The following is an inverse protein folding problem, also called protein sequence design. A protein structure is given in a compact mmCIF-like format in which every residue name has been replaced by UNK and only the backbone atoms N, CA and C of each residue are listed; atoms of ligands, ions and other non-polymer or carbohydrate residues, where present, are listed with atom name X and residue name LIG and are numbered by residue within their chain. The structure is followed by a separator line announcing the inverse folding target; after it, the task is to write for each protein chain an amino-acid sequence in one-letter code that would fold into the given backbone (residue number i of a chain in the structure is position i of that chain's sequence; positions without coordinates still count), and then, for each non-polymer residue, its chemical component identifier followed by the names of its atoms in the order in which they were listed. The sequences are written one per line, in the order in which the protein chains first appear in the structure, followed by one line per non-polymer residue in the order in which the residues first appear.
data_IF_097764862804
#
_entry.id   IF_097764862804
#
_cell.length_a   1.000
_cell.length_b   1.000
_cell.length_c   1.000
_cell.angle_alpha   90.00
_cell.angle_beta   90.00
_cell.angle_gamma   90.00
#
_symmetry.space_group_name_H-M   'P 1'
#
loop_
_entity.id
_entity.type
_entity.pdbx_description
1 polymer ?
#
# COMPACT_ATOMS: atom_id res chain seq x y z
N UNK A 1 -11.41 3.91 4.53
CA UNK A 1 -10.00 3.91 4.02
C UNK A 1 -9.86 2.49 4.84
N UNK A 2 -8.68 2.06 3.90
CA UNK A 2 -7.64 0.63 4.35
C UNK A 2 -6.30 1.68 4.55
N UNK A 3 -5.70 1.34 5.60
CA UNK A 3 -4.69 2.21 5.89
C UNK A 3 -2.95 0.55 5.99
N UNK A 4 -2.29 1.25 5.35
CA UNK A 4 -1.40 0.16 5.88
C UNK A 4 0.24 0.79 5.50
N UNK A 5 1.04 1.11 6.72
CA UNK A 5 2.43 1.96 6.63
C UNK A 5 2.98 1.38 7.71
N UNK A 6 4.51 1.32 7.41
CA UNK A 6 5.81 0.65 7.72
C UNK A 6 6.60 1.58 7.98
N UNK A 7 7.18 1.82 8.82
CA UNK A 7 8.77 2.21 8.71
C UNK A 7 9.59 2.08 8.14
N UNK A 8 10.84 3.32 7.75
CA UNK A 8 11.02 3.73 6.15
C UNK A 8 12.77 3.29 7.01
N UNK A 9 13.68 2.84 6.98
CA UNK A 9 15.03 2.86 7.80
C UNK A 9 16.01 3.77 7.09
N UNK A 10 15.82 4.14 5.82
CA UNK A 10 16.99 5.09 5.27
C UNK A 10 16.25 6.82 4.85
N UNK A 11 14.69 6.63 5.14
CA UNK A 11 14.20 7.92 4.70
C UNK A 11 14.63 9.42 5.40
N UNK A 12 15.02 9.99 4.80
CA UNK A 12 15.91 11.58 5.44
C UNK A 12 14.62 12.39 6.46
N UNK A 13 13.11 11.88 6.36
CA UNK A 13 12.49 12.24 7.37
C UNK A 13 12.34 11.24 8.04
N UNK A 14 12.30 11.26 9.76
CA UNK A 14 11.94 10.00 10.63
C UNK A 14 10.42 9.38 10.48
N UNK A 15 9.98 8.06 10.26
CA UNK A 15 8.99 7.77 10.27
C UNK A 15 7.70 7.60 10.85
N UNK A 16 8.48 8.48 12.31
CA UNK A 16 7.13 8.88 13.15
C UNK A 16 6.30 10.08 12.53
N UNK A 17 7.43 10.92 12.12
CA UNK A 17 7.21 12.33 11.55
C UNK A 17 5.73 11.93 10.42
N UNK A 18 6.25 11.28 9.25
CA UNK A 18 5.70 10.62 8.54
C UNK A 18 4.31 9.97 9.03
N UNK A 19 3.88 9.08 9.97
CA UNK A 19 3.09 8.61 10.59
C UNK A 19 2.34 9.69 11.30
N UNK A 20 2.65 10.59 12.18
CA UNK A 20 2.19 11.51 12.71
C UNK A 20 1.29 12.06 11.45
N UNK A 21 1.76 12.50 10.79
CA UNK A 21 1.04 13.43 9.40
C UNK A 21 -0.02 12.85 8.77
N UNK A 22 0.10 11.33 8.71
CA UNK A 22 -0.70 10.71 8.04
C UNK A 22 -1.84 10.42 8.95
N UNK A 23 -1.94 10.20 10.51
CA UNK A 23 -3.04 10.42 11.34
C UNK A 23 -3.72 11.66 11.03
N UNK A 24 -3.08 12.68 11.53
CA UNK A 24 -3.49 14.14 10.93
C UNK A 24 -4.33 14.55 9.79
N UNK A 25 -3.76 13.74 8.97
CA UNK A 25 -4.21 13.94 7.77
C UNK A 25 -5.56 13.35 8.06
N UNK A 26 -6.16 11.65 8.78
CA UNK A 26 -6.95 11.04 8.71
C UNK A 26 -8.08 11.83 9.76
N UNK A 27 -7.61 12.57 10.66
CA UNK A 27 -8.43 13.29 11.37
C UNK A 27 -9.00 14.28 10.77
N UNK A 28 -8.56 15.15 10.04
CA UNK A 28 -9.12 16.42 9.00
C UNK A 28 -10.45 15.85 7.96
N UNK A 29 -10.37 14.83 7.91
CA UNK A 29 -11.28 14.45 7.33
C UNK A 29 -12.42 13.77 7.78
N UNK A 30 -13.01 13.63 9.31
CA UNK A 30 -14.37 13.46 9.79
C UNK A 30 -14.39 12.25 10.19
N UNK A 31 -15.30 12.07 11.10
CA UNK A 31 -15.48 10.94 11.76
C UNK A 31 -16.66 9.86 10.82
N UNK A 32 -17.03 10.82 10.11
CA UNK A 32 -18.11 10.01 8.80
C UNK A 32 -17.48 8.36 7.93
N UNK A 33 -16.04 8.64 8.42
CA UNK A 33 -15.13 8.16 7.00
C UNK A 33 -14.39 6.59 8.54
N UNK A 34 -15.41 5.89 7.97
CA UNK A 34 -14.44 4.05 8.62
C UNK A 34 -12.83 4.07 8.24
N UNK A 35 -12.32 3.64 8.96
CA UNK A 35 -10.95 3.45 8.91
C UNK A 35 -10.21 2.12 8.89
N UNK A 36 -9.78 1.47 8.56
CA UNK A 36 -8.85 0.07 8.50
C UNK A 36 -7.66 0.33 9.01
N UNK A 37 -6.94 -0.26 10.07
CA UNK A 37 -5.50 -0.42 9.65
C UNK A 37 -4.85 -1.73 9.99
N UNK A 38 -4.41 -1.93 9.27
CA UNK A 38 -3.09 -2.68 9.31
C UNK A 38 -1.74 -2.48 10.22
N UNK A 39 -1.00 -3.49 11.35
CA UNK A 39 -0.10 -3.35 12.10
C UNK A 39 0.68 -2.76 11.19
N UNK A 40 1.81 -1.68 11.83
CA UNK A 40 3.46 -2.01 11.29
C UNK A 40 3.71 -2.89 11.53
N UNK A 41 5.03 -3.34 10.72
CA UNK A 41 5.96 -4.29 11.39
C UNK A 41 6.81 -4.22 12.35
N UNK A 42 7.22 -5.31 13.63
CA UNK A 42 7.65 -5.28 14.73
C UNK A 42 9.72 -4.75 14.67
N UNK A 43 9.54 -4.26 13.76
CA UNK A 43 11.15 -3.48 13.69
C UNK A 43 11.14 -2.53 15.26
N UNK A 44 12.23 -1.51 15.03
CA UNK A 44 12.44 -1.20 15.94
C UNK A 44 11.67 0.11 15.80
N UNK A 45 11.61 1.16 15.07
CA UNK A 45 11.05 2.37 14.94
C UNK A 45 9.57 1.35 14.61
N UNK A 46 9.16 0.85 14.02
CA UNK A 46 7.25 0.32 13.65
C UNK A 46 6.81 0.00 15.08
N UNK A 47 7.47 -0.72 16.36
CA UNK A 47 7.29 -0.63 17.87
C UNK A 47 6.60 0.80 18.34
N UNK A 48 7.68 1.82 17.90
CA UNK A 48 7.06 3.29 17.91
C UNK A 48 5.71 3.62 17.46
N UNK A 49 5.34 3.18 15.93
CA UNK A 49 4.57 3.28 15.05
C UNK A 49 3.42 2.67 16.08
N UNK A 50 3.34 1.09 15.96
CA UNK A 50 1.68 0.86 16.96
C UNK A 50 1.84 1.51 18.26
N UNK A 51 2.48 1.76 18.80
CA UNK A 51 2.35 2.61 20.39
C UNK A 51 1.39 3.83 19.77
N UNK A 52 2.19 4.80 18.83
CA UNK A 52 1.36 5.82 17.90
C UNK A 52 -0.43 5.64 17.51
N UNK A 53 0.03 3.98 17.19
CA UNK A 53 -1.62 4.42 16.31
C UNK A 53 -2.67 3.32 17.28
N UNK A 54 -2.23 2.81 18.36
CA UNK A 54 -2.77 2.36 19.29
C UNK A 54 -3.77 3.65 20.74
N UNK A 55 -2.62 4.88 20.91
CA UNK A 55 -3.37 5.38 21.34
C UNK A 55 -4.33 6.36 20.41
N UNK A 56 -4.11 6.48 19.10
CA UNK A 56 -4.59 6.98 17.94
C UNK A 56 -5.97 6.51 18.41
N UNK A 57 -5.94 5.10 18.06
CA UNK A 57 -7.62 4.26 17.89
C UNK A 57 -8.23 4.33 19.22
N UNK A 58 -8.06 4.13 20.63
CA UNK A 58 -8.33 3.65 21.82
C UNK A 58 -9.81 4.80 21.77
N UNK A 59 -10.28 5.69 21.48
CA UNK A 59 -10.93 6.35 21.63
C UNK A 59 -11.93 6.80 20.41
N UNK A 60 -11.47 6.06 18.84
CA UNK A 60 -12.11 6.43 17.96
C UNK A 60 -13.27 5.54 17.55
N UNK A 61 -14.27 5.59 17.54
CA UNK A 61 -15.35 4.40 17.19
C UNK A 61 -15.30 4.05 15.55
N UNK A 62 -14.95 4.87 14.60
CA UNK A 62 -14.64 4.97 13.32
C UNK A 62 -13.19 4.14 13.04
N UNK A 63 -12.22 3.57 13.94
CA UNK A 63 -11.61 2.95 13.88
C UNK A 63 -11.39 1.36 14.06
N UNK A 64 -10.39 0.73 13.12
CA UNK A 64 -10.69 -0.54 14.02
C UNK A 64 -9.14 -1.19 13.43
N UNK A 65 -8.27 -1.78 14.19
CA UNK A 65 -6.94 -2.08 14.04
C UNK A 65 -7.14 -3.93 14.20
N UNK A 66 -5.95 -4.29 13.02
CA UNK A 66 -5.76 -5.83 12.59
C UNK A 66 -4.13 -5.46 12.77
N UNK A 67 -4.05 -6.52 13.72
CA UNK A 67 -2.26 -7.32 13.79
C UNK A 67 -2.34 -7.42 12.18
N UNK A 68 -2.81 -8.25 11.39
CA UNK A 68 -2.69 -8.94 10.26
C UNK A 68 -4.32 -9.44 9.69
N UNK A 69 -5.17 -9.32 8.33
CA UNK A 69 -5.94 -9.55 7.51
C UNK A 69 -5.58 -10.65 7.15
N UNK A 70 -4.61 -11.15 6.85
CA UNK A 70 -4.01 -12.41 5.61
C UNK A 70 -4.43 -12.30 4.52
N UNK A 71 -3.89 -12.80 3.56
CA UNK A 71 -4.45 -12.52 2.10
C UNK A 71 -5.34 -12.51 1.67
N UNK A 72 -6.38 -13.17 2.19
CA UNK A 72 -8.10 -13.25 1.63
C UNK A 72 -8.81 -12.40 1.89
N UNK A 73 -8.61 -11.97 3.55
CA UNK A 73 -9.27 -10.74 4.23
C UNK A 73 -8.73 -9.58 3.61
N UNK A 74 -7.55 -9.54 3.44
CA UNK A 74 -6.58 -8.13 2.96
C UNK A 74 -7.12 -7.40 1.63
N UNK A 75 -7.50 -8.58 0.46
CA UNK A 75 -8.04 -8.41 -1.08
C UNK A 75 -9.49 -8.04 -0.71
N UNK A 76 -9.81 -8.90 0.14
CA UNK A 76 -11.49 -8.34 0.02
C UNK A 76 -11.74 -7.24 0.66
N UNK A 77 -10.82 -6.99 1.63
CA UNK A 77 -11.28 -5.67 2.39
C UNK A 77 -10.45 -4.45 1.01
N UNK A 78 -9.53 -4.74 0.50
CA UNK A 78 -9.08 -3.68 -0.74
C UNK A 78 -10.14 -3.21 -1.71
N UNK A 79 -10.50 -4.77 -1.90
CA UNK A 79 -11.98 -4.50 -2.89
C UNK A 79 -13.13 -4.01 -2.70
N UNK A 80 -13.20 -3.69 -1.25
CA UNK A 80 -14.58 -2.77 -0.89
C UNK A 80 -14.35 -1.29 -0.49
N UNK A 81 -13.33 -1.37 0.02
CA UNK A 81 -12.69 0.18 0.56
C UNK A 81 -12.96 1.07 -0.27
N UNK A 82 -13.20 2.72 -0.11
CA UNK A 82 -13.17 3.67 -1.39
C UNK A 82 -11.53 4.23 -1.61
N UNK A 83 -10.29 3.88 -0.76
CA UNK A 83 -9.26 4.23 -1.17
C UNK A 83 -7.93 3.10 0.30
N UNK A 84 -6.70 3.06 -0.43
CA UNK A 84 -5.87 2.25 0.08
C UNK A 84 -4.73 3.53 0.30
N UNK A 85 -4.51 3.79 1.34
CA UNK A 85 -3.36 4.63 1.96
C UNK A 85 -2.51 4.29 2.89
N UNK A 86 -0.96 4.71 2.60
CA UNK A 86 0.04 3.78 2.83
C UNK A 86 1.38 4.38 2.23
N UNK A 87 2.35 3.46 2.70
CA UNK A 87 3.19 3.07 2.03
C UNK A 87 3.86 1.49 1.75
N UNK A 88 3.11 0.53 1.50
CA UNK A 88 3.69 -0.69 1.76
C UNK A 88 3.49 -0.76 0.09
N UNK A 89 3.99 -2.16 -0.24
CA UNK A 89 4.14 -2.51 -1.76
C UNK A 89 2.84 -3.03 -2.37
N UNK A 90 1.83 -3.49 -1.21
CA UNK A 90 0.98 -3.84 -1.69
C UNK A 90 0.16 -3.21 -2.64
N UNK A 91 0.15 -1.49 -2.29
CA UNK A 91 -0.86 -0.76 -2.85
C UNK A 91 -0.34 -0.39 -4.71
N UNK A 92 0.93 -0.32 -4.77
CA UNK A 92 1.70 -0.49 -6.17
C UNK A 92 1.25 -2.02 -6.34
N UNK A 93 1.71 -3.03 -5.89
CA UNK A 93 0.92 -4.07 -7.01
C UNK A 93 0.33 -5.16 -7.20
N UNK A 94 -0.62 -5.09 -5.59
CA UNK A 94 -1.53 -5.70 -5.92
C UNK A 94 -3.26 -4.90 -5.90
N UNK A 95 -2.76 -3.94 -5.32
CA UNK A 95 -4.36 -2.81 -5.27
C UNK A 95 -5.13 -2.57 -6.77
N UNK A 96 -4.10 -1.91 -7.32
CA UNK A 96 -4.55 -1.93 -8.87
C UNK A 96 -5.68 -2.83 -9.45
N UNK A 97 -4.83 -4.11 -9.29
CA UNK A 97 -5.69 -5.30 -9.90
C UNK A 97 -7.02 -5.66 -9.45
N UNK A 98 -7.31 -4.88 -8.54
CA UNK A 98 -8.62 -4.61 -7.87
C UNK A 98 -9.72 -3.28 -7.87
N UNK A 99 -9.15 -2.71 -8.93
CA UNK A 99 -9.59 -1.41 -9.42
C UNK A 99 -9.42 -0.24 -8.20
N UNK A 100 -8.92 -0.59 -6.79
CA UNK A 100 -9.04 0.45 -5.88
C UNK A 100 -8.06 1.73 -5.75
N UNK A 101 -8.10 3.28 -6.11
CA UNK A 101 -7.08 3.68 -5.66
C UNK A 101 -6.44 3.76 -4.16
N UNK A 102 -5.24 4.36 -4.67
CA UNK A 102 -3.94 4.03 -4.07
C UNK A 102 -3.44 5.68 -3.49
N UNK A 103 -3.59 5.96 -2.52
CA UNK A 103 -2.49 7.11 -1.58
C UNK A 103 -1.45 6.76 -0.75
N UNK A 104 0.01 6.47 -1.91
CA UNK A 104 1.57 6.47 -1.24
C UNK A 104 2.18 7.39 -0.96
N UNK A 105 2.67 7.25 0.20
CA UNK A 105 2.96 8.44 0.93
C UNK A 105 4.46 7.90 0.84
N UNK A 106 5.30 8.59 0.47
CA UNK A 106 7.10 9.24 0.65
C UNK A 106 7.29 8.26 -0.21
N UNK A 107 8.81 8.02 -0.67
CA UNK A 107 9.69 7.43 -1.64
C UNK A 107 9.78 6.12 -1.14
N UNK A 108 9.34 5.19 -0.53
CA UNK A 108 9.63 3.66 0.11
C UNK A 108 9.30 2.70 -1.02
N UNK A 109 8.16 3.45 -2.16
CA UNK A 109 8.40 2.61 -3.67
C UNK A 109 9.07 3.29 -4.65
N UNK A 110 9.34 3.94 -4.47
CA UNK A 110 10.08 4.76 -5.73
C UNK A 110 11.30 3.68 -6.77
N UNK A 111 11.03 4.34 -7.90
CA UNK A 111 11.67 3.67 -8.68
C UNK A 111 10.60 2.64 -9.60
N UNK A 112 9.71 1.75 -8.35
CA UNK A 112 8.46 0.83 -9.23
C UNK A 112 7.68 1.47 -10.36
N UNK A 113 7.22 0.58 -11.21
CA UNK A 113 6.07 1.12 -12.20
C UNK A 113 4.77 1.20 -11.41
N UNK A 114 4.49 2.09 -11.71
CA UNK A 114 2.67 2.91 -11.37
C UNK A 114 1.59 2.43 -12.54
N UNK A 115 0.89 2.06 -11.57
CA UNK A 115 -0.78 2.06 -12.26
C UNK A 115 -1.08 3.99 -12.32
N UNK A 116 -2.17 3.44 -13.13
CA UNK A 116 -2.84 5.57 -13.17
C UNK A 116 -4.01 5.22 -11.62
N UNK A 117 -3.92 4.38 -10.95
CA UNK A 117 -4.79 4.48 -9.78
C UNK A 117 -4.20 5.11 -8.35
N UNK A 118 -2.73 4.87 -8.97
CA UNK A 118 -1.63 5.42 -7.74
C UNK A 118 -1.43 6.76 -7.96
N UNK A 119 -1.79 8.01 -6.61
CA UNK A 119 -1.33 8.86 -6.25
C UNK A 119 -0.21 8.81 -5.21
N UNK A 120 1.25 9.18 -5.52
CA UNK A 120 2.14 9.76 -4.70
C UNK A 120 1.79 10.99 -4.26
N UNK A 121 2.37 11.26 -2.62
CA UNK A 121 2.41 12.27 -2.37
C UNK A 121 3.33 12.16 -0.69
N UNK A 122 3.63 13.74 -0.61
CA UNK A 122 5.40 13.81 0.11
C UNK A 122 4.49 13.51 1.82
N UNK A 123 5.45 13.00 2.61
CA UNK A 123 4.49 12.58 3.63
C UNK A 123 4.48 13.89 4.68
N UNK A 124 3.08 14.97 3.92
CA UNK A 124 2.77 16.46 4.95
C UNK A 124 1.36 16.32 4.42
N UNK A 125 0.76 16.60 6.22
CA UNK A 125 -0.97 15.97 6.60
C UNK A 125 -1.07 17.19 5.48
N UNK A 126 -0.93 17.72 4.89
CA UNK A 126 -1.88 18.49 3.42
C UNK A 126 -2.00 17.62 2.30
N UNK A 127 -0.97 17.25 1.89
CA UNK A 127 -0.73 16.97 0.87
C UNK A 127 -1.33 15.44 1.14
N UNK A 128 -0.98 14.61 1.83
CA UNK A 128 -1.76 13.69 2.23
C UNK A 128 -3.39 13.47 2.69
N UNK A 129 -3.94 14.33 2.55
CA UNK A 129 -5.20 15.30 3.08
C UNK A 129 -6.14 14.95 1.63
N UNK A 130 -5.19 15.89 0.75
CA UNK A 130 -5.23 16.30 -0.80
C UNK A 130 -5.14 15.28 -1.61
N UNK A 131 -4.53 14.54 -1.48
CA UNK A 131 -4.46 13.30 -2.27
C UNK A 131 -5.51 12.33 -1.76
N UNK A 132 -6.17 12.13 -0.58
CA UNK A 132 -6.79 10.91 -0.21
C UNK A 132 -8.36 11.81 -0.93
N UNK A 133 -8.37 13.29 -0.63
CA UNK A 133 -10.00 13.84 -1.40
C UNK A 133 -9.80 13.49 -3.31
N UNK A 134 -8.67 13.68 -3.84
CA UNK A 134 -8.52 12.99 -4.96
C UNK A 134 -9.06 11.63 -5.40
N UNK A 135 -8.22 10.66 -4.09
CA UNK A 135 -8.33 9.63 -4.42
C UNK A 135 -9.90 9.06 -4.45
N UNK A 136 -10.65 9.54 -3.67
CA UNK A 136 -12.32 9.14 -3.22
C UNK A 136 -12.81 9.82 -4.64
N UNK A 137 -12.22 10.08 -5.66
CA UNK A 137 -12.91 10.59 -6.81
C UNK A 137 -12.18 10.13 -8.04
N UNK A 138 -11.20 9.73 -7.94
CA UNK A 138 -10.49 8.68 -8.95
C UNK A 138 -11.04 7.72 -9.88
N UNK A 139 -11.34 7.74 -11.09
CA UNK A 139 -12.27 6.36 -11.65
C UNK A 139 -11.32 5.10 -12.08
N UNK A 140 -11.27 4.07 -11.53
CA UNK A 140 -10.11 3.39 -11.63
C UNK A 140 -10.42 1.88 -12.66
N UNK A 141 -11.89 2.22 -12.70
CA UNK A 141 -12.42 1.25 -13.61
C UNK A 141 -11.89 0.70 -15.17
N UNK A 142 -10.83 1.57 -15.67
CA UNK A 142 -10.29 1.51 -16.73
C UNK A 142 -8.40 1.08 -16.38
N UNK A 143 -8.30 1.53 -15.17
CA UNK A 143 -6.82 1.23 -14.74
C UNK A 143 -6.16 -0.39 -15.00
N UNK A 144 -5.09 -0.17 -15.43
CA UNK A 144 -4.44 -2.05 -16.06
C UNK A 144 -3.18 -1.78 -15.02
N UNK A 145 -3.07 -2.85 -14.55
CA UNK A 145 -1.53 -2.98 -13.35
C UNK A 145 -0.97 -3.30 -14.27
N UNK A 146 0.13 -2.56 -14.05
CA UNK A 146 1.60 -3.08 -15.16
C UNK A 146 2.03 -4.31 -14.46
N UNK A 147 1.81 -5.12 -13.16
CA UNK A 147 2.84 -5.74 -12.47
C UNK A 147 1.69 -7.55 -12.90
N UNK A 148 1.00 -7.34 -13.43
CA UNK A 148 0.34 -8.45 -14.16
C UNK A 148 -0.99 -8.78 -14.44
N UNK A 149 -1.55 -10.03 -15.08
CA UNK A 149 -3.03 -9.49 -15.49
C UNK A 149 -3.33 -11.39 -14.86
N UNK A 150 -2.98 -12.14 -14.28
CA UNK A 150 -3.09 -13.19 -13.72
C UNK A 150 -3.05 -14.11 -14.33
N UNK A 151 -2.33 -14.23 -15.50
CA UNK A 151 -1.38 -15.44 -16.43
C UNK A 151 -0.30 -15.44 -16.38
N UNK A 152 0.63 -15.54 -15.29
CA UNK A 152 1.93 -15.04 -15.12
C UNK A 152 2.51 -16.82 -15.11
N UNK A 153 1.38 -17.46 -14.37
CA UNK A 153 1.94 -19.07 -14.04
C UNK A 153 2.03 -19.63 -15.74
N UNK A 154 1.13 -19.43 -16.87
CA UNK A 154 0.66 -19.69 -18.02
C UNK A 154 2.36 -19.78 -18.91
N UNK A 155 2.06 -18.55 -18.52
CA UNK A 155 3.76 -17.66 -19.23
C UNK A 155 4.86 -18.18 -19.23
N UNK A 156 4.69 -18.54 -17.33
CA UNK A 156 6.42 -19.19 -17.12
C UNK A 156 6.35 -20.75 -17.54
N UNK A 157 5.42 -21.28 -17.90
CA UNK A 157 5.42 -22.77 -17.80
C UNK A 157 5.86 -22.79 -19.59
N UNK A 158 5.12 -22.14 -20.24
CA UNK A 158 5.28 -22.05 -21.72
C UNK A 158 6.80 -21.84 -21.90
N UNK A 159 7.06 -20.72 -21.37
CA UNK A 159 8.50 -20.42 -21.13
C UNK A 159 9.51 -21.68 -20.73
N UNK A 160 9.25 -22.09 -19.85
CA UNK A 160 9.75 -23.30 -19.56
C UNK A 160 9.90 -24.79 -20.17
N UNK A 161 8.70 -25.00 -21.15
CA UNK A 161 8.49 -26.01 -21.88
C UNK A 161 9.60 -25.91 -23.02
N UNK A 162 9.75 -24.45 -23.39
CA UNK A 162 10.02 -24.29 -24.94
C UNK A 162 12.03 -24.44 -25.09
N UNK A 163 12.55 -24.55 -23.45
CA UNK A 163 13.68 -24.78 -23.24
C UNK A 163 14.59 -25.99 -23.71
N UNK A 164 15.31 -25.89 -24.86
CA UNK A 164 15.55 -26.49 -25.25
C UNK A 164 16.71 -27.60 -24.48
N UNK A 165 17.57 -26.93 -23.85
CA UNK A 165 19.16 -26.90 -23.38
C UNK A 165 18.85 -25.97 -22.52
N UNK A 166 18.17 -26.72 -21.25
CA UNK A 166 18.40 -26.48 -19.85
C UNK A 166 19.38 -26.07 -19.14
N UNK A 167 20.57 -26.79 -19.75
CA UNK A 167 22.35 -27.31 -19.20
C UNK A 167 22.55 -25.86 -19.44
N UNK A 168 22.51 -24.77 -20.40
CA UNK A 168 23.22 -23.78 -20.64
C UNK A 168 22.30 -22.85 -19.90
N UNK A 169 21.39 -23.02 -18.89
CA UNK A 169 20.95 -21.54 -17.81
C UNK A 169 21.88 -22.03 -16.74
N UNK A 170 22.50 -23.03 -16.59
CA UNK A 170 23.43 -23.35 -15.49
C UNK A 170 24.28 -21.98 -15.09
N UNK A 171 25.08 -21.90 -16.37
CA UNK A 171 25.86 -20.46 -16.01
C UNK A 171 25.66 -19.38 -16.80
N UNK A 172 25.43 -18.48 -15.56
CA UNK A 172 25.68 -16.74 -16.52
C UNK A 172 26.73 -16.64 -17.06
N UNK A 173 26.20 -16.14 -18.47
CA UNK A 173 27.30 -15.26 -18.80
C UNK A 173 27.02 -13.81 -18.47
N UNK A 174 27.59 -12.80 -17.79
CA UNK A 174 27.61 -11.54 -17.47
C UNK A 174 28.42 -10.89 -18.78
#
# INVERSE_FOLDING_TARGET
ILVTFHSVTLDNVPSVNSFSALLEALDSLGEDIGIIFTRPNSDTEGRQLIKMLDEYVEDRSNCIVYTSLGQLRYLSTVALVDVVVGNSSSGIVEVPSLKTPTVNIGDRQKGRLRADSIIDCEPITENIKESIQQAFKLDCSTVVNPYGDGNTTERVLKVLREINHPERLIKKHF
#
